data_IF_166621805210
#
_entry.id   IF_166621805210
#
_cell.length_a   1.000
_cell.length_b   1.000
_cell.length_c   1.000
_cell.angle_alpha   90.00
_cell.angle_beta   90.00
_cell.angle_gamma   90.00
#
_symmetry.space_group_name_H-M   'P 1'
#
loop_
_entity.id
_entity.type
_entity.pdbx_description
1 polymer ?
#
# COMPACT_ATOMS: atom_id res chain seq x y z
N UNK A 1 -12.15 8.24 1.70
CA UNK A 1 -12.49 6.67 2.70
C UNK A 1 -13.81 7.13 2.99
N UNK A 2 -14.46 6.04 3.20
CA UNK A 2 -16.09 5.59 3.79
C UNK A 2 -16.17 5.56 5.61
N UNK A 3 -16.94 5.99 5.93
CA UNK A 3 -16.73 5.76 7.75
C UNK A 3 -16.64 4.34 8.23
N UNK A 4 -17.00 3.31 7.49
CA UNK A 4 -16.84 1.61 7.65
C UNK A 4 -15.51 1.48 7.78
N UNK A 5 -14.79 1.74 6.36
CA UNK A 5 -13.17 2.31 6.14
C UNK A 5 -12.39 2.38 7.01
N UNK A 6 -12.96 3.58 7.81
CA UNK A 6 -12.01 4.21 8.52
C UNK A 6 -12.20 3.61 10.08
N UNK A 7 -13.28 2.84 10.89
CA UNK A 7 -13.53 2.57 11.75
C UNK A 7 -12.78 1.23 11.38
N UNK A 8 -12.81 -0.02 10.59
CA UNK A 8 -12.15 -0.82 10.54
C UNK A 8 -10.68 -0.60 10.28
N UNK A 9 -10.03 0.77 9.71
CA UNK A 9 -8.59 0.56 9.59
C UNK A 9 -8.37 0.90 11.22
N UNK A 10 -9.15 1.57 12.07
CA UNK A 10 -9.28 2.30 13.61
C UNK A 10 -8.89 1.23 14.64
N UNK A 11 -10.07 -0.26 14.21
CA UNK A 11 -9.95 -1.51 14.86
C UNK A 11 -8.87 -2.51 14.29
N UNK A 12 -8.74 -2.49 13.40
CA UNK A 12 -7.18 -3.24 13.08
C UNK A 12 -5.73 -2.61 13.72
N UNK A 13 -5.99 -1.74 13.74
CA UNK A 13 -4.44 -0.86 14.19
C UNK A 13 -4.77 -1.01 15.41
N UNK A 14 -5.31 -0.91 16.03
CA UNK A 14 -5.92 -0.72 17.91
C UNK A 14 -5.64 -2.86 18.00
N UNK A 15 -6.45 -3.40 17.63
CA UNK A 15 -5.29 -4.67 17.50
C UNK A 15 -4.27 -5.70 17.37
N UNK A 16 -3.88 -4.73 16.75
CA UNK A 16 -2.34 -4.96 16.19
C UNK A 16 -1.02 -5.43 17.27
N UNK A 17 -0.90 -6.51 17.01
CA UNK A 17 0.50 -6.53 18.29
C UNK A 17 1.26 -6.31 18.89
N UNK A 18 2.23 -6.40 19.19
CA UNK A 18 3.68 -5.78 19.73
C UNK A 18 4.38 -6.44 18.79
N UNK A 19 5.14 -5.23 17.44
CA UNK A 19 5.64 -5.52 16.20
C UNK A 19 7.50 -5.20 16.45
N UNK A 20 7.88 -5.81 16.35
CA UNK A 20 8.91 -6.09 16.52
C UNK A 20 10.09 -5.65 15.32
N UNK A 21 9.00 -6.23 14.07
CA UNK A 21 9.74 -5.89 12.28
C UNK A 21 9.51 -4.45 12.02
N UNK A 22 8.56 -3.56 12.87
CA UNK A 22 8.51 -2.30 12.52
C UNK A 22 7.56 -2.15 11.01
N UNK A 23 6.42 -3.26 10.52
CA UNK A 23 6.02 -3.18 9.97
C UNK A 23 4.82 -2.06 9.91
N UNK A 24 3.95 -2.30 11.28
CA UNK A 24 2.88 -1.18 11.49
C UNK A 24 3.35 0.09 11.49
N UNK A 25 4.62 0.50 12.00
CA UNK A 25 5.09 2.03 11.87
C UNK A 25 5.36 2.03 10.06
N UNK A 26 5.79 1.52 9.96
CA UNK A 26 5.86 1.62 8.10
C UNK A 26 4.75 1.31 7.84
N UNK A 27 3.68 0.70 8.08
CA UNK A 27 2.21 0.78 7.23
C UNK A 27 1.61 1.78 7.88
N UNK A 28 1.49 3.08 8.70
CA UNK A 28 0.96 3.99 9.27
C UNK A 28 1.87 5.18 8.28
N UNK A 29 3.08 5.24 7.86
CA UNK A 29 3.96 6.24 7.06
C UNK A 29 3.79 6.29 6.03
N UNK A 30 3.63 5.32 5.20
CA UNK A 30 3.23 4.71 4.18
C UNK A 30 1.44 5.49 3.97
N UNK A 31 0.43 5.15 5.09
CA UNK A 31 -0.76 5.69 5.03
C UNK A 31 -0.48 7.04 4.59
N UNK A 32 0.16 7.88 5.82
CA UNK A 32 0.39 9.33 6.15
C UNK A 32 0.64 9.84 4.77
N UNK A 33 1.41 9.71 3.95
CA UNK A 33 2.03 9.71 2.83
C UNK A 33 0.96 9.46 1.35
N UNK A 34 -0.11 8.62 1.61
CA UNK A 34 -1.10 8.51 0.44
C UNK A 34 -2.01 9.36 1.04
N UNK A 35 -2.39 9.67 2.52
CA UNK A 35 -3.34 10.64 2.89
C UNK A 35 -3.08 12.15 2.26
N UNK A 36 -1.90 12.43 2.17
CA UNK A 36 -1.44 13.54 1.60
C UNK A 36 -1.11 14.29 0.63
N UNK A 37 -1.69 12.81 -0.29
CA UNK A 37 -1.70 13.37 -2.06
C UNK A 37 -3.09 14.06 -2.51
N UNK A 38 -2.96 14.90 -2.87
CA UNK A 38 -4.13 15.82 -3.09
C UNK A 38 -5.25 15.31 -4.32
N UNK A 39 -6.39 15.24 -3.83
CA UNK A 39 -7.55 14.49 -4.79
C UNK A 39 -7.58 12.61 -4.22
N UNK A 40 -6.72 12.61 -3.63
CA UNK A 40 -6.92 10.45 -2.96
C UNK A 40 -7.84 10.42 -2.41
N UNK A 41 -8.10 9.48 -2.77
CA UNK A 41 -9.65 8.76 -2.25
C UNK A 41 -8.75 7.54 -1.76
N UNK A 42 -8.92 6.94 0.02
CA UNK A 42 -8.60 5.26 0.44
C UNK A 42 -10.03 5.10 0.72
N UNK A 43 -9.16 3.65 0.44
CA UNK A 43 -10.19 2.32 0.62
C UNK A 43 -9.52 1.01 1.47
N UNK A 44 -10.06 0.76 2.41
CA UNK A 44 -9.84 0.09 3.42
C UNK A 44 -10.55 -1.27 3.21
N UNK A 45 -9.94 -2.31 3.40
CA UNK A 45 -10.77 -3.62 3.20
C UNK A 45 -10.17 -4.81 4.31
N UNK A 46 -10.44 -5.24 5.54
CA UNK A 46 -10.31 -6.38 6.58
C UNK A 46 -10.95 -7.06 6.24
N UNK A 47 -9.85 -8.13 6.08
CA UNK A 47 -10.07 -9.67 5.64
C UNK A 47 -8.98 -10.63 7.07
N UNK A 48 -9.44 -10.80 8.05
CA UNK A 48 -9.09 -11.22 9.55
C UNK A 48 -8.28 -12.65 8.65
N UNK A 49 -7.03 -13.20 9.17
CA UNK A 49 -6.62 -14.00 8.83
C UNK A 49 -5.81 -14.46 7.75
N UNK A 50 -6.27 -13.11 6.53
CA UNK A 50 -5.78 -13.28 5.11
C UNK A 50 -5.04 -11.94 4.66
N UNK A 51 -5.40 -11.06 4.66
CA UNK A 51 -4.81 -9.60 4.65
C UNK A 51 -5.89 -8.43 5.18
N UNK A 52 -4.93 -7.39 5.49
CA UNK A 52 -5.77 -5.88 5.58
C UNK A 52 -5.15 -5.21 4.78
N UNK A 53 -5.90 -4.65 3.71
CA UNK A 53 -5.66 -3.99 2.27
C UNK A 53 -6.12 -2.45 2.01
N UNK A 54 -5.20 -1.62 2.50
CA UNK A 54 -5.35 0.10 1.93
C UNK A 54 -5.40 0.09 0.50
N UNK A 55 -6.26 1.05 -0.10
CA UNK A 55 -6.19 1.04 -1.34
C UNK A 55 -5.80 2.60 -1.62
N UNK A 56 -5.04 3.24 -2.56
CA UNK A 56 -4.92 4.25 -3.04
C UNK A 56 -5.44 4.51 -4.05
N UNK A 57 -6.67 5.61 -4.08
CA UNK A 57 -7.66 5.90 -5.62
C UNK A 57 -7.65 6.86 -5.82
N UNK A 58 -6.79 7.41 -7.33
CA UNK A 58 -7.38 8.55 -7.84
C UNK A 58 -8.74 8.81 -8.57
N UNK A 59 -9.20 9.76 -8.74
CA UNK A 59 -10.77 9.75 -9.02
C UNK A 59 -10.37 10.26 -11.27
N UNK A 60 -9.25 10.55 -10.97
CA UNK A 60 -8.84 10.73 -12.52
C UNK A 60 -8.71 9.69 -13.71
N UNK A 61 -8.55 8.69 -12.89
CA UNK A 61 -8.43 7.23 -13.26
C UNK A 61 -9.35 6.45 -13.30
N UNK A 62 -10.38 6.66 -14.35
CA UNK A 62 -11.89 6.38 -14.19
C UNK A 62 -11.78 4.78 -14.00
N UNK A 63 -11.38 4.34 -14.60
CA UNK A 63 -11.15 2.58 -15.37
C UNK A 63 -10.39 1.73 -14.44
N UNK A 64 -9.58 2.47 -13.55
CA UNK A 64 -7.86 1.68 -13.30
C UNK A 64 -7.78 2.72 -12.21
N UNK A 65 -8.37 2.88 -11.24
CA UNK A 65 -8.51 3.83 -10.33
C UNK A 65 -7.31 3.84 -8.66
N UNK A 66 -7.06 2.30 -9.03
CA UNK A 66 -5.61 2.11 -8.48
C UNK A 66 -4.36 2.45 -8.04
N UNK A 67 -3.47 3.20 -7.60
CA UNK A 67 -2.16 3.98 -7.67
C UNK A 67 -1.49 2.86 -6.89
N UNK A 68 -1.56 2.18 -5.81
CA UNK A 68 -1.03 1.52 -4.63
C UNK A 68 -1.95 0.67 -4.19
N UNK A 69 -1.81 -0.49 -3.91
CA UNK A 69 -2.31 -1.52 -2.79
C UNK A 69 -1.37 -1.48 -1.72
N UNK A 70 -1.80 -1.21 -0.84
CA UNK A 70 -0.54 -1.55 0.76
C UNK A 70 -1.69 -2.57 1.42
N UNK A 71 -0.90 -3.98 1.31
CA UNK A 71 -1.52 -5.10 1.94
C UNK A 71 -0.54 -5.18 3.53
N UNK A 72 -1.28 -5.24 4.28
CA UNK A 72 -1.06 -6.02 5.46
C UNK A 72 -1.15 -7.96 5.81
N UNK A 73 -0.24 -8.41 5.71
CA UNK A 73 -0.57 -10.19 5.04
C UNK A 73 -0.64 -10.60 6.80
N UNK A 74 -1.53 -10.98 6.63
CA UNK A 74 -2.21 -11.60 8.44
C UNK A 74 -2.33 -13.10 8.61
N UNK A 75 -1.38 -13.80 7.27
CA UNK A 75 -1.71 -15.43 7.68
C UNK A 75 -0.97 -15.90 8.94
N UNK A 76 0.12 -15.22 9.27
CA UNK A 76 0.65 -15.33 10.69
C UNK A 76 0.12 -14.47 11.61
N UNK A 77 -0.73 -13.88 11.88
CA UNK A 77 -0.91 -12.54 13.09
C UNK A 77 0.31 -11.85 13.48
N UNK A 78 0.81 -12.86 14.34
CA UNK A 78 2.36 -12.97 15.12
C UNK A 78 3.60 -12.41 13.79
N UNK A 79 3.45 -12.44 12.81
CA UNK A 79 4.45 -12.29 12.00
C UNK A 79 4.28 -11.47 10.83
N UNK A 80 3.33 -10.70 10.70
CA UNK A 80 2.93 -9.67 9.74
C UNK A 80 3.95 -9.13 8.61
N UNK A 81 3.60 -8.61 7.40
CA UNK A 81 4.64 -8.28 6.51
C UNK A 81 3.94 -7.33 5.59
N UNK A 82 4.40 -6.82 4.84
CA UNK A 82 3.60 -5.64 3.70
C UNK A 82 4.10 -6.54 2.45
N UNK A 83 2.51 -6.68 1.60
CA UNK A 83 3.11 -6.34 0.40
C UNK A 83 2.20 -4.95 -0.65
N UNK A 84 3.63 -4.49 -1.00
CA UNK A 84 3.34 -2.78 -1.58
C UNK A 84 3.16 -2.77 -3.11
N UNK A 85 1.70 -3.18 -3.62
CA UNK A 85 1.70 -3.34 -5.29
C UNK A 85 1.49 -2.03 -5.92
N UNK A 86 2.20 -1.61 -6.66
CA UNK A 86 1.92 -0.40 -7.43
C UNK A 86 1.63 -1.08 -9.33
N UNK A 87 0.93 -0.37 -9.86
CA UNK A 87 0.45 -0.85 -11.34
C UNK A 87 1.83 -0.56 -12.18
N UNK A 88 2.39 -1.23 -12.79
CA UNK A 88 3.67 -1.03 -13.26
C UNK A 88 4.38 0.16 -13.62
N UNK A 89 2.70 0.51 -14.73
CA UNK A 89 3.38 1.75 -15.43
C UNK A 89 3.10 3.22 -14.52
N UNK A 90 3.31 2.54 -13.28
CA UNK A 90 3.23 4.48 -12.49
C UNK A 90 3.84 4.75 -11.86
N UNK A 91 5.37 3.85 -11.86
CA UNK A 91 6.12 4.14 -11.06
C UNK A 91 8.00 3.48 -11.56
N UNK A 92 8.95 3.91 -11.10
CA UNK A 92 10.06 3.34 -11.90
C UNK A 92 10.37 2.67 -10.64
N UNK A 93 11.37 1.46 -10.77
CA UNK A 93 12.22 0.42 -9.72
C UNK A 93 13.51 0.38 -10.21
N UNK A 94 14.78 1.52 -10.08
CA UNK A 94 15.76 2.00 -10.23
C UNK A 94 16.61 0.67 -9.76
N UNK A 95 15.91 0.75 -8.78
CA UNK A 95 17.06 -0.30 -8.01
C UNK A 95 16.75 -1.39 -7.67
N UNK A 96 15.73 -1.86 -8.64
CA UNK A 96 15.31 -3.22 -9.17
C UNK A 96 14.52 -4.44 -7.71
N UNK A 97 14.14 -3.34 -6.52
CA UNK A 97 14.25 -4.08 -5.28
C UNK A 97 12.82 -5.01 -5.15
N UNK A 98 11.59 -4.22 -6.14
CA UNK A 98 10.17 -5.19 -6.52
C UNK A 98 10.46 -5.99 -7.43
N UNK A 99 9.01 -7.16 -7.23
CA UNK A 99 8.74 -8.18 -8.07
C UNK A 99 7.83 -7.58 -9.38
N UNK A 100 8.40 -7.86 -10.44
CA UNK A 100 7.17 -7.51 -11.65
C UNK A 100 5.68 -8.80 -11.53
N UNK A 101 4.91 -8.50 -11.00
CA UNK A 101 3.55 -9.56 -11.29
C UNK A 101 3.05 -9.09 -12.36
N UNK A 102 3.26 -10.29 -13.72
CA UNK A 102 2.18 -10.03 -14.58
C UNK A 102 0.54 -10.33 -14.28
N UNK A 103 -0.36 -9.68 -14.46
CA UNK A 103 -1.46 -9.00 -14.12
C UNK A 103 -1.35 -9.76 -12.64
N UNK A 104 -0.94 -8.78 -12.10
CA UNK A 104 -0.97 -8.72 -10.62
C UNK A 104 -2.06 -7.89 -9.89
N UNK A 105 -2.26 -6.64 -10.56
CA UNK A 105 -3.55 -5.52 -10.21
C UNK A 105 -4.13 -5.05 -11.04
N UNK A 106 -5.72 -5.51 -10.77
CA UNK A 106 -6.87 -5.26 -11.86
C UNK A 106 -6.36 -6.11 -13.30
N UNK A 107 -5.77 -7.24 -13.67
CA UNK A 107 -5.36 -7.96 -14.71
C UNK A 107 -4.39 -6.92 -15.56
N UNK A 108 -3.78 -5.96 -14.89
CA UNK A 108 -2.55 -5.59 -15.18
C UNK A 108 -1.19 -5.82 -14.72
N UNK A 109 0.04 -6.07 -14.94
CA UNK A 109 1.30 -5.74 -14.72
C UNK A 109 1.86 -4.82 -13.57
N UNK A 110 2.03 -5.65 -12.32
CA UNK A 110 2.02 -4.69 -11.34
C UNK A 110 3.62 -4.85 -10.49
N UNK A 111 4.39 -3.86 -9.98
CA UNK A 111 6.00 -3.70 -9.45
C UNK A 111 5.31 -4.04 -7.97
N UNK A 112 5.41 -5.00 -6.96
CA UNK A 112 5.10 -5.52 -5.56
C UNK A 112 6.38 -5.66 -4.92
N UNK A 113 6.40 -5.15 -3.46
CA UNK A 113 7.07 -4.76 -2.86
C UNK A 113 7.06 -5.61 -1.56
N UNK A 114 7.64 -7.19 -0.91
CA UNK A 114 7.28 -7.61 0.06
C UNK A 114 8.12 -6.89 1.27
N UNK A 115 8.19 -6.79 2.35
CA UNK A 115 8.44 -5.79 3.41
C UNK A 115 8.29 -6.48 4.40
N UNK A 116 9.14 -7.73 4.90
CA UNK A 116 9.25 -8.91 6.13
C UNK A 116 9.69 -7.82 7.83
N UNK A 117 10.76 -6.68 7.51
CA UNK A 117 11.20 -6.15 7.97
C UNK A 117 11.37 -4.27 7.48
N UNK A 118 11.42 -3.78 8.38
CA UNK A 118 11.02 -2.13 7.85
C UNK A 118 12.37 -1.89 8.25
N UNK A 119 13.35 -0.52 7.47
CA UNK A 119 14.22 0.29 7.77
C UNK A 119 14.09 1.50 7.32
N UNK A 120 14.95 2.52 7.58
CA UNK A 120 14.45 4.10 6.82
C UNK A 120 14.72 4.04 5.29
N UNK A 121 15.41 3.01 5.43
CA UNK A 121 15.78 2.84 3.42
C UNK A 121 14.43 2.63 2.96
N UNK A 122 13.74 1.36 3.07
CA UNK A 122 12.89 1.13 2.25
C UNK A 122 11.40 1.72 2.77
N UNK A 123 11.06 2.43 3.83
CA UNK A 123 9.88 3.27 4.23
C UNK A 123 10.59 4.31 2.92
N UNK A 124 11.77 5.51 2.97
CA UNK A 124 12.46 6.01 1.93
C UNK A 124 11.69 5.61 0.57
N UNK A 125 12.11 4.83 0.07
CA UNK A 125 12.31 4.04 -0.74
C UNK A 125 10.19 3.67 -1.47
N UNK A 126 9.49 3.06 -0.93
CA UNK A 126 8.45 3.30 -0.92
C UNK A 126 7.49 4.37 -1.28
N UNK A 127 8.06 5.20 -0.10
CA UNK A 127 7.32 6.76 -0.15
C UNK A 127 7.19 7.16 -1.26
N UNK A 128 8.82 7.22 -1.88
CA UNK A 128 9.03 7.79 -2.96
C UNK A 128 8.30 7.78 -4.07
N UNK A 129 8.15 5.96 -3.93
CA UNK A 129 7.06 5.06 -5.07
C UNK A 129 5.57 5.73 -5.25
N UNK A 130 5.20 5.84 -4.08
CA UNK A 130 3.51 6.64 -3.97
C UNK A 130 3.78 7.70 -4.05
N UNK A 131 4.34 8.84 -3.88
CA UNK A 131 4.49 10.07 -4.23
C UNK A 131 4.99 10.43 -6.06
N UNK A 132 5.55 9.33 -6.66
CA UNK A 132 5.84 8.94 -7.83
C UNK A 132 4.41 8.84 -8.81
N UNK A 133 3.53 7.46 -8.20
CA UNK A 133 2.66 7.24 -9.03
C UNK A 133 1.29 7.72 -8.59
N UNK A 134 1.52 8.73 -7.25
CA UNK A 134 0.48 10.11 -6.96
C UNK A 134 0.77 10.87 -8.57
N UNK A 135 2.16 11.55 -8.72
CA UNK A 135 2.43 12.05 -9.83
C UNK A 135 2.02 11.55 -11.06
N UNK A 136 2.35 10.63 -11.39
CA UNK A 136 2.09 10.31 -12.73
C UNK A 136 0.24 9.81 -13.20
N UNK A 137 -0.33 9.62 -11.68
CA UNK A 137 -2.03 9.73 -12.08
C UNK A 137 -2.27 10.85 -12.49
N UNK A 138 -1.82 12.14 -11.89
CA UNK A 138 -2.31 13.60 -12.30
C UNK A 138 -2.17 14.00 -14.21
N UNK A 139 -1.24 13.21 -14.29
CA UNK A 139 -0.51 13.40 -15.82
C UNK A 139 -1.63 12.72 -16.89
N UNK A 140 -1.81 11.44 -16.36
CA UNK A 140 -2.27 10.72 -17.32
C UNK A 140 -4.01 11.37 -17.81
#
# INVERSE_FOLDING_TARGET
MTEESAIALTDFLESWPVDEKGIKPLFHSLHSVLASIDGMNLDFSARPGVSYSLRGLHPTRSNEPILVLIDVIDDEPEERWLSVCFPSELITDPDCVGDVVPDGLQGKDACCFDVDQSDDEIEGYLSDRIREAGASAIRA
#
